data_IF_892697450350
#
_entry.id   IF_892697450350
#
_cell.length_a   1.000
_cell.length_b   1.000
_cell.length_c   1.000
_cell.angle_alpha   90.00
_cell.angle_beta   90.00
_cell.angle_gamma   90.00
#
_symmetry.space_group_name_H-M   'P 1'
#
loop_
_entity.id
_entity.type
_entity.pdbx_description
1 polymer ?
#
# COMPACT_ATOMS: atom_id res chain seq x y z
N UNK A 1 -4.61 -14.02 -10.29
CA UNK A 1 -5.62 -14.27 -10.83
C UNK A 1 -6.51 -15.50 -10.49
N UNK A 2 -5.23 -17.03 -10.79
CA UNK A 2 -5.86 -18.05 -10.93
C UNK A 2 -5.03 -18.81 -9.61
N UNK A 3 -3.70 -18.14 -9.28
CA UNK A 3 -2.90 -18.80 -8.52
C UNK A 3 -3.29 -18.81 -6.88
N UNK A 4 -4.40 -19.52 -6.36
CA UNK A 4 -4.90 -19.71 -5.64
C UNK A 4 -6.13 -21.12 -5.58
N UNK A 5 -7.00 -20.90 -4.74
CA UNK A 5 -7.73 -22.63 -4.82
C UNK A 5 -9.46 -21.59 -4.78
N UNK A 6 -10.29 -22.63 -5.17
CA UNK A 6 -11.43 -22.57 -4.90
C UNK A 6 -12.29 -23.24 -4.11
N UNK A 7 -11.49 -24.08 -2.87
CA UNK A 7 -11.66 -25.33 -2.14
C UNK A 7 -10.31 -25.75 -1.63
N UNK A 8 -10.44 -25.50 -0.34
CA UNK A 8 -9.26 -26.15 0.25
C UNK A 8 -9.32 -28.08 0.78
N UNK A 9 -10.24 -28.27 0.14
CA UNK A 9 -10.54 -29.83 0.22
C UNK A 9 -9.60 -30.77 -0.71
N UNK A 10 -9.44 -30.28 -1.89
CA UNK A 10 -8.54 -30.23 -2.94
C UNK A 10 -7.30 -30.02 -3.39
N UNK A 11 -6.79 -29.21 -2.37
CA UNK A 11 -6.06 -28.01 -2.37
C UNK A 11 -4.50 -28.70 -1.68
N UNK A 12 -3.40 -28.55 -2.17
CA UNK A 12 -1.99 -28.86 -1.32
C UNK A 12 -1.43 -27.15 -1.16
N UNK A 13 -1.66 -26.45 -0.51
CA UNK A 13 -1.33 -24.62 -0.19
C UNK A 13 0.24 -24.59 -0.32
N UNK A 14 0.76 -25.55 0.32
CA UNK A 14 2.41 -25.62 0.83
C UNK A 14 3.07 -25.60 -0.86
N UNK A 15 2.80 -27.16 -1.44
CA UNK A 15 2.94 -27.53 -2.57
C UNK A 15 2.86 -26.15 -4.21
N UNK A 16 1.50 -25.64 -4.00
CA UNK A 16 1.33 -24.70 -4.70
C UNK A 16 1.96 -23.42 -4.80
N UNK A 17 2.50 -23.20 -3.20
CA UNK A 17 3.11 -22.01 -2.88
C UNK A 17 4.96 -22.28 -3.45
N UNK A 18 5.29 -23.81 -3.11
CA UNK A 18 6.58 -23.77 -4.01
C UNK A 18 6.91 -23.92 -5.47
N UNK A 19 5.45 -24.27 -6.06
CA UNK A 19 5.73 -24.35 -7.37
C UNK A 19 5.80 -22.51 -7.96
N UNK A 20 4.60 -22.00 -7.68
CA UNK A 20 4.70 -20.61 -7.79
C UNK A 20 6.29 -19.61 -7.49
N UNK A 21 6.66 -19.78 -6.40
CA UNK A 21 8.09 -19.39 -6.18
C UNK A 21 8.54 -20.01 -7.12
N UNK A 22 9.05 -21.43 -7.35
CA UNK A 22 9.74 -21.68 -8.45
C UNK A 22 10.19 -21.26 -10.09
N UNK A 23 8.42 -21.16 -10.46
CA UNK A 23 8.11 -20.03 -11.43
C UNK A 23 8.70 -19.00 -11.17
N UNK A 24 8.81 -18.02 -10.32
CA UNK A 24 9.07 -16.66 -10.33
C UNK A 24 10.90 -16.57 -10.44
N UNK A 25 11.26 -17.89 -9.59
CA UNK A 25 12.74 -18.12 -10.09
C UNK A 25 13.36 -18.01 -11.12
N UNK A 26 12.81 -19.06 -11.96
CA UNK A 26 12.73 -19.22 -13.16
C UNK A 26 12.81 -18.02 -13.96
N UNK A 27 11.29 -17.41 -13.59
CA UNK A 27 11.43 -16.17 -14.52
C UNK A 27 12.61 -15.20 -14.74
N UNK A 28 12.96 -14.73 -13.41
CA UNK A 28 13.86 -13.68 -12.77
C UNK A 28 15.25 -14.56 -13.37
N UNK A 29 15.47 -15.59 -13.56
CA UNK A 29 16.58 -16.25 -14.11
C UNK A 29 16.79 -15.39 -15.49
N UNK A 30 15.44 -16.02 -16.09
CA UNK A 30 15.45 -15.95 -17.46
C UNK A 30 15.53 -14.37 -18.15
N UNK A 31 14.82 -13.79 -17.16
CA UNK A 31 15.13 -12.16 -17.26
C UNK A 31 16.50 -11.73 -17.37
N UNK A 32 17.47 -12.46 -16.36
CA UNK A 32 18.87 -12.11 -16.47
C UNK A 32 19.78 -12.79 -17.68
N UNK A 33 19.23 -14.30 -18.50
CA UNK A 33 19.97 -14.46 -19.28
C UNK A 33 19.39 -13.91 -20.57
N UNK A 34 18.24 -13.00 -20.72
CA UNK A 34 18.27 -12.37 -21.87
C UNK A 34 18.21 -10.69 -21.52
N UNK A 35 18.72 -10.25 -20.54
CA UNK A 35 18.99 -8.92 -20.56
C UNK A 35 17.97 -7.96 -20.16
N UNK A 36 17.19 -8.70 -19.76
CA UNK A 36 15.95 -7.51 -19.26
C UNK A 36 16.24 -7.30 -17.98
N UNK A 37 16.00 -5.71 -17.81
CA UNK A 37 16.86 -4.62 -16.63
C UNK A 37 15.19 -4.14 -16.02
N UNK A 38 13.77 -4.54 -16.33
CA UNK A 38 12.90 -4.07 -15.56
C UNK A 38 12.91 -4.71 -14.88
N UNK A 39 11.85 -4.05 -13.55
CA UNK A 39 11.45 -4.43 -12.59
C UNK A 39 10.23 -5.20 -12.87
N UNK A 40 9.96 -6.30 -11.78
CA UNK A 40 9.14 -7.03 -11.88
C UNK A 40 7.94 -6.72 -10.73
N UNK A 41 6.78 -7.05 -10.73
CA UNK A 41 6.04 -6.66 -10.18
C UNK A 41 5.24 -7.72 -9.69
N UNK A 42 4.66 -8.32 -8.57
CA UNK A 42 3.45 -8.94 -8.23
C UNK A 42 2.43 -8.18 -7.13
N UNK A 43 1.27 -8.44 -8.14
CA UNK A 43 -0.28 -7.59 -7.81
C UNK A 43 -1.21 -8.48 -6.86
N UNK A 44 -1.08 -7.41 -6.00
CA UNK A 44 -2.04 -8.42 -4.93
C UNK A 44 -3.64 -8.38 -4.87
N UNK A 45 -4.17 -9.23 -4.96
CA UNK A 45 -5.55 -9.69 -4.70
C UNK A 45 -6.35 -10.65 -3.67
N UNK A 46 -7.08 -10.19 -3.21
CA UNK A 46 -7.51 -11.30 -1.99
C UNK A 46 -8.28 -12.16 -2.75
N UNK A 47 -8.67 -12.15 -3.36
CA UNK A 47 -9.89 -13.42 -4.25
C UNK A 47 -10.22 -12.68 -5.64
N UNK A 48 -11.15 -13.53 -6.20
CA UNK A 48 -11.91 -12.98 -7.34
C UNK A 48 -10.95 -12.97 -8.53
N UNK A 49 -10.56 -14.29 -9.36
CA UNK A 49 -12.16 -15.32 -9.46
C UNK A 49 -11.85 -16.61 -8.55
N UNK A 50 -10.80 -16.73 -7.82
CA UNK A 50 -10.25 -17.89 -7.01
C UNK A 50 -11.38 -17.52 -5.88
N UNK A 51 -11.72 -18.54 -5.00
CA UNK A 51 -12.14 -18.42 -3.38
C UNK A 51 -11.57 -17.30 -2.61
N UNK A 52 -9.75 -17.96 -2.58
CA UNK A 52 -8.59 -17.04 -1.82
C UNK A 52 -7.35 -17.14 -2.89
N UNK A 53 -6.94 -16.07 -3.30
CA UNK A 53 -5.76 -15.70 -4.15
C UNK A 53 -4.22 -15.56 -2.86
N UNK A 54 -3.77 -16.25 -3.55
CA UNK A 54 -1.90 -16.72 -2.29
C UNK A 54 -1.61 -15.13 -2.32
N UNK A 55 -1.51 -14.26 -3.14
CA UNK A 55 -1.42 -13.00 -2.89
C UNK A 55 -2.47 -12.04 -2.76
N UNK A 56 -2.74 -12.36 -1.30
CA UNK A 56 -4.16 -11.88 -0.82
C UNK A 56 -3.56 -10.19 -0.72
N UNK A 57 -2.80 -9.73 -0.16
CA UNK A 57 -2.83 -8.26 0.30
C UNK A 57 -0.85 -8.09 0.58
N UNK A 58 -0.82 -6.66 0.71
CA UNK A 58 1.02 -6.41 0.70
C UNK A 58 1.72 -7.17 1.39
N UNK A 59 0.97 -7.35 2.92
CA UNK A 59 1.51 -8.37 3.82
C UNK A 59 1.43 -9.80 3.34
N UNK A 60 0.94 -10.49 2.99
CA UNK A 60 1.04 -11.98 2.48
C UNK A 60 2.35 -12.10 1.48
N UNK A 61 1.96 -11.09 0.41
CA UNK A 61 3.40 -10.88 -0.85
C UNK A 61 4.08 -10.92 -0.02
N UNK A 62 4.67 -9.56 0.71
CA UNK A 62 6.18 -9.55 1.28
C UNK A 62 6.76 -10.63 2.17
N UNK A 63 5.31 -11.55 2.95
CA UNK A 63 5.61 -12.74 3.49
C UNK A 63 6.01 -14.02 2.74
N UNK A 64 5.43 -14.09 1.51
CA UNK A 64 6.15 -14.91 0.19
C UNK A 64 7.07 -14.53 -0.11
N UNK A 65 7.37 -13.27 -0.57
CA UNK A 65 8.51 -12.60 -1.34
C UNK A 65 9.92 -13.22 -0.50
N UNK A 66 10.09 -12.63 1.02
CA UNK A 66 10.84 -13.24 2.02
C UNK A 66 10.75 -14.93 1.92
N UNK A 67 9.87 -15.32 2.64
CA UNK A 67 10.11 -16.92 2.20
C UNK A 67 11.18 -17.63 1.51
N UNK A 68 10.63 -16.73 0.22
CA UNK A 68 11.33 -17.56 -1.07
C UNK A 68 12.85 -16.94 -1.42
N UNK A 69 13.19 -16.25 -1.02
CA UNK A 69 14.43 -14.90 -1.46
C UNK A 69 13.89 -14.66 -2.74
N UNK A 70 13.06 -14.04 -2.91
CA UNK A 70 12.14 -13.07 -4.18
C UNK A 70 12.27 -11.95 -3.95
N UNK A 71 12.21 -11.13 -2.60
CA UNK A 71 12.29 -9.75 -1.93
C UNK A 71 12.99 -8.79 -2.80
N UNK A 72 14.00 -9.24 -2.81
CA UNK A 72 15.08 -8.87 -4.21
C UNK A 72 14.93 -8.38 -5.49
N UNK A 73 13.80 -9.00 -5.95
CA UNK A 73 13.80 -8.88 -7.39
C UNK A 73 12.34 -8.62 -7.71
N UNK A 74 11.10 -8.77 -6.94
CA UNK A 74 10.20 -8.52 -7.08
C UNK A 74 9.75 -6.88 -6.35
N UNK A 75 8.82 -6.39 -6.74
CA UNK A 75 8.20 -5.17 -6.01
C UNK A 75 6.64 -5.21 -5.88
N UNK A 76 5.89 -4.62 -5.75
CA UNK A 76 4.41 -4.41 -5.45
C UNK A 76 4.07 -3.84 -6.48
N UNK A 77 3.11 -4.19 -7.30
CA UNK A 77 1.81 -3.31 -7.65
C UNK A 77 0.46 -3.23 -7.14
N UNK A 78 0.13 -2.00 -6.36
CA UNK A 78 -0.79 -1.91 -5.81
C UNK A 78 -1.76 -1.78 -6.20
N UNK A 79 -3.25 -2.15 -6.25
CA UNK A 79 -4.44 -2.14 -7.02
C UNK A 79 -5.64 -1.43 -5.62
N UNK A 80 -6.05 -0.17 -5.71
CA UNK A 80 -7.33 0.38 -5.35
C UNK A 80 -8.34 -0.23 -4.90
N UNK A 81 -8.83 -1.20 -5.33
CA UNK A 81 -10.09 -1.84 -6.00
C UNK A 81 -9.50 -3.37 -4.94
N UNK A 82 -8.46 -3.65 -5.34
CA UNK A 82 -8.17 -5.21 -4.46
C UNK A 82 -7.87 -4.75 -3.18
N UNK A 83 -6.73 -3.63 -2.75
CA UNK A 83 -6.85 -3.33 -1.38
C UNK A 83 -8.22 -3.38 -0.64
N UNK A 84 -9.22 -2.64 -1.20
CA UNK A 84 -10.75 -2.68 -0.65
C UNK A 84 -10.81 -4.07 -0.65
N UNK A 85 -11.55 -4.67 -1.24
CA UNK A 85 -11.86 -6.19 -1.37
C UNK A 85 -10.92 -6.83 -0.36
N UNK A 86 -9.96 -6.11 -0.15
CA UNK A 86 -9.12 -7.19 1.07
C UNK A 86 -9.40 -6.84 2.73
N UNK A 87 -10.49 -5.99 2.18
CA UNK A 87 -10.86 -5.21 4.05
C UNK A 87 -10.01 -3.83 4.01
N UNK A 88 -8.74 -3.74 3.29
CA UNK A 88 -8.21 -2.58 3.70
C UNK A 88 -8.38 -1.40 3.15
N UNK A 89 -7.85 -0.36 3.32
CA UNK A 89 -7.81 0.77 2.66
C UNK A 89 -6.31 0.52 1.81
N UNK A 90 -6.43 1.86 0.58
CA UNK A 90 -5.25 1.83 -0.38
C UNK A 90 -4.01 2.49 0.60
N UNK A 91 -4.44 3.38 1.39
CA UNK A 91 -3.48 4.16 2.56
C UNK A 91 -2.47 2.70 3.11
N UNK A 92 -3.08 1.90 3.50
CA UNK A 92 -2.86 0.97 4.37
C UNK A 92 -1.42 0.28 3.52
N UNK A 93 -1.97 -0.51 2.39
CA UNK A 93 -1.03 -1.56 1.62
C UNK A 93 -0.18 -0.50 1.02
N UNK A 94 -0.55 0.69 0.22
CA UNK A 94 0.84 1.67 -0.04
C UNK A 94 1.58 1.65 1.49
N UNK A 95 1.26 1.80 2.40
CA UNK A 95 2.67 2.40 3.98
C UNK A 95 3.09 0.97 4.16
N UNK A 96 2.44 -0.35 3.69
CA UNK A 96 2.66 -1.63 3.91
C UNK A 96 4.03 -1.75 3.10
N UNK A 97 3.79 -1.50 1.53
CA UNK A 97 4.78 -1.37 0.95
C UNK A 97 5.95 -0.84 1.05
N UNK A 98 5.34 0.25 1.17
CA UNK A 98 6.85 1.57 1.07
C UNK A 98 7.51 1.11 2.34
N UNK A 99 7.33 0.54 3.20
CA UNK A 99 8.14 0.29 4.74
C UNK A 99 8.76 -0.57 5.07
N UNK A 100 8.72 -1.63 3.37
CA UNK A 100 9.02 -3.17 2.79
C UNK A 100 10.08 -2.91 2.05
N UNK A 101 10.15 -1.21 1.07
CA UNK A 101 11.29 -0.81 -0.03
C UNK A 101 10.62 -1.21 -1.28
N UNK A 102 9.61 -1.94 -1.07
CA UNK A 102 8.97 -2.94 -2.17
C UNK A 102 7.81 -2.34 -2.94
N UNK A 103 6.95 -1.28 -2.75
CA UNK A 103 6.30 -0.22 -3.45
C UNK A 103 6.98 0.16 -4.74
N UNK A 104 6.07 -0.36 -5.75
CA UNK A 104 6.61 -0.36 -7.12
C UNK A 104 5.84 0.28 -8.28
N UNK A 105 4.53 0.27 -8.16
CA UNK A 105 3.76 0.82 -9.11
C UNK A 105 2.36 1.06 -8.31
N UNK A 106 1.57 1.35 -8.94
CA UNK A 106 0.35 1.88 -8.67
C UNK A 106 -0.85 0.88 -10.29
N UNK A 107 -2.48 0.46 -9.35
CA UNK A 107 -2.77 0.63 -10.35
C UNK A 107 -4.17 1.25 -9.97
N UNK A 108 -4.43 2.63 -11.03
CA UNK A 108 -5.16 3.80 -10.61
C UNK A 108 -6.67 3.62 -10.71
N UNK A 109 -7.66 2.81 -9.96
CA UNK A 109 -9.26 2.51 -9.98
C UNK A 109 -9.41 2.96 -8.80
N UNK A 110 -10.90 2.23 -8.38
CA UNK A 110 -11.87 2.33 -7.06
C UNK A 110 -12.33 1.21 -7.57
N UNK A 111 -13.04 0.92 -6.13
CA UNK A 111 -14.25 -0.20 -5.89
C UNK A 111 -15.26 0.99 -5.54
N UNK A 112 -16.33 -0.08 -5.09
CA UNK A 112 -17.42 0.13 -4.78
C UNK A 112 -17.74 -0.47 -3.32
N UNK A 113 -17.76 0.40 -2.46
CA UNK A 113 -17.55 -0.40 -1.40
C UNK A 113 -19.17 -1.03 -0.61
N UNK A 114 -20.13 -1.20 -1.76
CA UNK A 114 -21.69 -1.56 -1.32
C UNK A 114 -21.13 -2.92 -1.79
N UNK A 115 -20.03 -3.32 -3.10
CA UNK A 115 -19.99 -4.25 -3.78
C UNK A 115 -19.10 -5.17 -3.90
N UNK A 116 -19.20 -6.55 -3.23
CA UNK A 116 -18.07 -7.39 -2.79
C UNK A 116 -17.30 -7.72 -4.27
N UNK A 117 -16.91 -7.26 -5.08
CA UNK A 117 -16.47 -7.61 -6.55
C UNK A 117 -15.77 -6.25 -7.06
N UNK A 118 -14.98 -6.78 -7.87
CA UNK A 118 -13.70 -5.74 -8.71
C UNK A 118 -14.97 -4.98 -10.06
N UNK A 119 -14.90 -3.99 -9.35
CA UNK A 119 -15.73 -3.12 -10.78
C UNK A 119 -14.77 -2.52 -11.21
N UNK A 120 -13.26 -1.93 -11.23
CA UNK A 120 -12.54 -1.55 -11.57
C UNK A 120 -13.02 0.02 -12.61
N UNK A 121 -13.45 0.85 -11.59
CA UNK A 121 -13.76 2.02 -11.77
C UNK A 121 -12.89 3.21 -11.58
N UNK A 122 -12.98 4.16 -12.73
CA UNK A 122 -12.03 4.91 -12.79
C UNK A 122 -11.83 5.95 -11.29
N UNK A 123 -10.88 6.34 -11.30
CA UNK A 123 -10.63 6.90 -9.74
C UNK A 123 -11.12 8.59 -10.00
N UNK A 124 -12.22 8.85 -8.92
CA UNK A 124 -12.98 10.39 -9.13
C UNK A 124 -12.63 11.04 -7.73
N UNK A 125 -12.61 10.14 -6.47
CA UNK A 125 -12.40 10.80 -5.18
C UNK A 125 -11.12 11.44 -4.86
N UNK A 126 -11.26 12.93 -4.96
CA UNK A 126 -10.32 13.62 -4.24
C UNK A 126 -9.50 13.03 -3.27
N UNK A 127 -10.30 12.91 -2.58
CA UNK A 127 -10.01 12.46 -0.91
C UNK A 127 -8.71 11.51 -1.22
N UNK A 128 -9.43 10.25 -1.38
CA UNK A 128 -8.77 9.09 -2.00
C UNK A 128 -7.25 9.41 -2.96
N UNK A 129 -7.48 10.10 -3.86
CA UNK A 129 -6.22 10.61 -4.60
C UNK A 129 -5.29 11.46 -3.86
N UNK A 130 -5.85 12.54 -3.15
CA UNK A 130 -4.80 12.95 -2.40
C UNK A 130 -3.73 12.03 -1.17
N UNK A 131 -4.62 11.13 -0.91
CA UNK A 131 -4.27 10.48 0.01
C UNK A 131 -3.03 9.73 -0.62
N UNK A 132 -3.59 8.84 -1.65
CA UNK A 132 -2.71 8.24 -2.21
C UNK A 132 -1.46 8.44 -2.67
N UNK A 133 -1.70 9.84 -3.36
CA UNK A 133 -0.08 10.60 -3.91
C UNK A 133 1.13 11.13 -2.49
N UNK A 134 0.18 11.47 -1.16
CA UNK A 134 1.25 11.94 -0.09
C UNK A 134 1.84 10.68 -0.08
N UNK A 135 1.21 9.30 0.36
CA UNK A 135 2.49 8.30 0.07
C UNK A 135 3.11 8.53 -1.06
N UNK A 136 3.13 8.28 -2.56
CA UNK A 136 3.87 8.18 -3.61
C UNK A 136 5.13 9.53 -3.38
N UNK A 137 4.17 10.80 -2.74
CA UNK A 137 5.28 11.72 -2.62
C UNK A 137 6.34 11.82 -1.54
N UNK A 138 6.22 10.37 -0.51
CA UNK A 138 6.97 9.72 0.53
C UNK A 138 7.84 9.07 0.35
N UNK A 139 7.27 8.18 -0.52
CA UNK A 139 8.45 7.12 -0.93
C UNK A 139 9.78 7.56 -1.63
N UNK A 140 10.69 6.74 -1.60
CA UNK A 140 11.84 6.41 -2.05
C UNK A 140 12.52 7.99 -1.84
N UNK A 141 12.70 8.29 -0.56
CA UNK A 141 12.89 9.72 0.05
C UNK A 141 12.56 11.18 -0.65
N UNK A 142 11.21 10.92 -1.06
CA UNK A 142 11.03 12.05 -1.77
C UNK A 142 10.67 12.01 -3.50
N UNK A 143 11.11 11.14 -3.99
CA UNK A 143 11.56 10.57 -5.02
C UNK A 143 10.46 10.46 -5.93
N UNK A 144 9.44 9.30 -5.35
CA UNK A 144 8.10 8.90 -6.11
C UNK A 144 8.72 7.39 -6.44
N UNK A 145 8.12 7.47 -7.47
CA UNK A 145 7.87 6.42 -8.70
C UNK A 145 9.20 6.40 -9.21
N UNK A 146 9.87 5.17 -9.69
CA UNK A 146 11.46 5.21 -10.15
C UNK A 146 11.18 4.60 -11.72
N UNK A 147 10.29 3.17 -11.56
CA UNK A 147 10.07 2.19 -12.89
C UNK A 147 8.88 1.99 -13.05
N UNK A 148 8.11 2.12 -12.09
CA UNK A 148 6.25 2.08 -11.81
C UNK A 148 5.50 3.52 -12.35
N UNK A 149 4.67 3.43 -12.08
CA UNK A 149 3.65 4.88 -12.65
C UNK A 149 2.24 4.68 -12.00
N UNK A 150 1.10 5.39 -12.60
CA UNK A 150 -0.50 5.24 -12.34
C UNK A 150 -0.82 4.25 -13.57
N UNK A 151 -1.27 3.20 -13.67
CA UNK A 151 -1.78 2.63 -14.60
C UNK A 151 -3.17 2.81 -14.51
N UNK A 152 -4.01 2.97 -15.49
CA UNK A 152 -5.45 2.88 -15.14
C UNK A 152 -6.16 1.53 -15.74
N UNK A 153 -6.08 0.93 -15.05
CA UNK A 153 -6.92 -0.19 -14.74
C UNK A 153 -8.12 -0.16 -14.47
N UNK A 154 -8.53 0.44 -15.01
CA UNK A 154 -10.47 0.89 -15.03
C UNK A 154 -10.56 0.57 -16.29
N UNK A 155 -12.20 0.50 -16.42
CA UNK A 155 -13.63 0.21 -17.79
C UNK A 155 -14.35 1.53 -17.42
N UNK A 156 -14.83 1.63 -18.43
CA UNK A 156 -16.10 2.50 -18.85
C UNK A 156 -16.80 1.80 -18.15
N UNK A 157 -18.19 2.15 -17.46
CA UNK A 157 -19.12 0.84 -17.51
C UNK A 157 -20.08 0.86 -18.16
N UNK A 158 -20.67 -0.05 -18.43
CA UNK A 158 -20.91 -1.00 -19.21
C UNK A 158 -22.10 -0.32 -20.40
N UNK A 159 -23.00 0.89 -19.64
CA UNK A 159 -23.58 1.97 -20.43
C UNK A 159 -23.64 3.11 -20.78
N UNK A 160 -21.93 2.78 -20.50
CA UNK A 160 -20.87 4.44 -21.13
C UNK A 160 -20.45 3.95 -21.90
N UNK A 161 -21.10 3.41 -23.33
CA UNK A 161 -20.18 2.39 -24.40
C UNK A 161 -20.41 3.55 -26.00
N UNK A 162 -20.45 5.33 -25.54
CA UNK A 162 -19.91 5.72 -26.67
C UNK A 162 -18.35 5.82 -26.74
N UNK A 163 -18.14 5.77 -27.92
CA UNK A 163 -16.46 6.01 -27.46
C UNK A 163 -15.60 7.45 -27.16
N UNK A 164 -16.73 8.26 -27.01
CA UNK A 164 -16.44 9.60 -26.09
C UNK A 164 -16.41 9.16 -24.63
N UNK A 165 -17.02 8.31 -24.08
CA UNK A 165 -17.01 8.04 -22.56
C UNK A 165 -15.45 7.87 -22.43
N UNK A 166 -14.67 6.94 -23.94
CA UNK A 166 -13.54 6.52 -22.94
C UNK A 166 -12.55 7.63 -22.48
N UNK A 167 -12.73 8.60 -23.30
CA UNK A 167 -11.82 10.22 -23.18
C UNK A 167 -12.47 11.04 -21.91
N UNK A 168 -13.73 11.03 -21.43
CA UNK A 168 -14.75 11.27 -20.48
C UNK A 168 -14.29 10.65 -19.37
N UNK A 169 -13.70 9.20 -19.45
CA UNK A 169 -12.92 8.00 -18.09
C UNK A 169 -12.15 8.56 -17.62
N UNK A 170 -10.91 8.68 -18.86
CA UNK A 170 -9.58 8.74 -18.60
C UNK A 170 -9.87 10.16 -17.98
N UNK A 171 -9.78 11.32 -18.54
CA UNK A 171 -9.31 12.89 -18.40
C UNK A 171 -10.06 13.01 -16.83
N UNK A 172 -11.48 12.85 -16.33
CA UNK A 172 -11.77 12.20 -15.12
C UNK A 172 -10.47 11.67 -14.26
N UNK A 173 -10.21 10.85 -14.44
CA UNK A 173 -9.39 9.70 -13.74
C UNK A 173 -7.88 10.76 -13.42
N UNK A 174 -7.50 10.78 -14.40
CA UNK A 174 -6.00 11.94 -15.13
C UNK A 174 -6.25 13.27 -13.87
N UNK A 175 -7.14 14.03 -14.17
CA UNK A 175 -7.48 15.18 -13.43
C UNK A 175 -8.18 14.63 -11.83
N UNK A 176 -8.18 13.95 -11.17
CA UNK A 176 -8.22 13.17 -10.09
C UNK A 176 -6.99 12.87 -9.07
N UNK A 177 -6.22 12.65 -10.13
CA UNK A 177 -4.85 11.95 -9.96
C UNK A 177 -4.08 13.27 -9.34
N UNK A 178 -3.95 14.21 -10.73
CA UNK A 178 -3.31 15.21 -10.80
C UNK A 178 -3.95 16.34 -9.73
N UNK A 179 -5.21 16.30 -9.37
CA UNK A 179 -6.01 17.20 -8.17
C UNK A 179 -4.76 16.88 -6.71
N UNK A 180 -5.17 15.61 -6.62
CA UNK A 180 -4.47 14.37 -5.65
C UNK A 180 -3.09 15.33 -5.46
N UNK A 181 -2.22 14.71 -6.57
CA UNK A 181 -0.85 15.21 -6.53
C UNK A 181 -0.53 16.72 -6.02
N UNK A 182 -1.20 17.68 -6.06
CA UNK A 182 -1.19 18.75 -6.21
C UNK A 182 -1.22 19.13 -4.51
N UNK A 183 -2.60 18.65 -4.33
CA UNK A 183 -3.11 18.76 -2.74
C UNK A 183 -1.86 17.83 -2.05
N UNK A 184 -1.76 16.93 -1.94
CA UNK A 184 -0.32 16.09 -1.36
C UNK A 184 0.76 16.63 -1.40
N UNK A 185 1.24 17.41 -1.91
CA UNK A 185 2.37 18.82 -2.81
C UNK A 185 2.04 19.60 -1.38
N UNK A 186 1.02 20.19 -1.35
CA UNK A 186 0.98 21.38 -0.27
C UNK A 186 0.60 21.20 1.18
N UNK A 187 0.43 19.79 1.64
CA UNK A 187 -0.05 18.89 2.68
C UNK A 187 1.68 18.52 3.39
N UNK A 188 2.58 18.23 2.53
CA UNK A 188 4.08 18.26 2.62
C UNK A 188 4.63 19.43 2.81
N UNK A 189 4.49 20.46 1.76
CA UNK A 189 5.26 21.76 1.87
C UNK A 189 4.57 22.53 3.38
N UNK A 190 3.57 22.60 3.51
CA UNK A 190 2.91 22.99 5.04
C UNK A 190 4.05 21.91 6.48
N UNK A 191 3.26 20.86 6.21
CA UNK A 191 4.46 20.25 7.46
C UNK A 191 3.50 19.72 8.71
N UNK A 192 2.85 20.74 8.87
CA UNK A 192 1.35 20.57 10.45
C UNK A 192 1.12 18.89 10.63
N UNK A 193 0.73 18.04 9.62
CA UNK A 193 0.71 16.65 9.90
C UNK A 193 2.18 15.98 10.07
N UNK A 194 3.22 16.12 9.65
CA UNK A 194 4.35 15.69 9.77
C UNK A 194 4.69 16.16 11.04
N UNK A 195 4.43 16.92 11.48
CA UNK A 195 5.25 17.70 12.98
C UNK A 195 3.96 17.43 14.11
N UNK A 196 2.88 16.96 13.47
CA UNK A 196 1.97 16.15 14.58
C UNK A 196 2.26 14.61 14.98
N UNK A 197 2.68 14.40 13.74
CA UNK A 197 3.40 12.97 14.03
C UNK A 197 4.88 12.95 14.46
N UNK A 198 5.36 13.72 14.48
CA UNK A 198 6.84 13.57 15.26
C UNK A 198 6.47 13.89 17.05
N UNK A 199 5.80 14.56 16.89
CA UNK A 199 5.16 15.57 18.56
C UNK A 199 4.98 14.24 19.26
N UNK A 200 3.94 13.63 18.42
CA UNK A 200 3.04 12.25 19.10
C UNK A 200 4.25 11.16 19.41
N UNK A 201 5.20 10.90 18.61
CA UNK A 201 6.28 9.80 19.33
C UNK A 201 7.37 10.34 20.23
N UNK A 202 7.95 11.97 20.00
CA UNK A 202 8.82 12.18 20.55
C UNK A 202 9.44 11.66 22.03
N UNK A 203 8.46 10.98 22.28
CA UNK A 203 8.65 10.29 24.16
C UNK A 203 10.13 8.84 24.05
N UNK A 204 10.19 9.21 22.21
CA UNK A 204 11.09 7.48 21.67
C UNK A 204 12.44 8.45 21.30
N UNK A 205 12.28 9.41 20.76
CA UNK A 205 13.35 10.28 20.74
C UNK A 205 14.73 10.86 21.43
N UNK A 206 13.80 10.39 23.06
CA UNK A 206 15.22 10.51 24.54
C UNK A 206 15.11 9.67 25.34
N UNK A 207 16.11 9.19 26.26
CA UNK A 207 15.09 9.11 27.67
C UNK A 207 15.81 7.37 27.60
N UNK A 208 14.82 6.70 28.24
CA UNK A 208 14.08 5.43 27.87
C UNK A 208 13.67 5.03 26.62
N UNK A 209 12.74 6.04 26.19
CA UNK A 209 12.12 5.74 24.98
C UNK A 209 13.31 5.24 23.83
N UNK A 210 14.29 6.26 23.84
CA UNK A 210 15.24 5.61 22.87
C UNK A 210 16.10 4.80 23.24
N UNK A 211 16.33 4.26 24.66
CA UNK A 211 16.80 2.98 24.82
C UNK A 211 16.02 2.05 24.46
N UNK A 212 14.53 1.94 24.68
CA UNK A 212 14.09 0.92 23.87
C UNK A 212 13.81 0.91 22.40
N UNK A 213 13.85 1.77 21.63
CA UNK A 213 14.25 1.69 20.20
C UNK A 213 15.49 1.22 19.86
N UNK A 214 16.61 1.64 20.52
CA UNK A 214 17.84 0.78 20.74
C UNK A 214 18.08 -0.35 20.65
N UNK A 215 16.96 -1.33 21.36
CA UNK A 215 17.05 -2.26 21.92
C UNK A 215 18.24 -2.47 23.12
N UNK A 216 18.01 -1.55 24.01
CA UNK A 216 19.11 -1.09 25.06
C UNK A 216 18.62 -2.23 26.25
N UNK A 217 17.11 -1.92 26.28
CA UNK A 217 16.74 -2.47 27.63
C UNK A 217 16.12 -4.04 27.58
N UNK A 218 15.70 -4.23 28.89
CA UNK A 218 15.35 -5.81 29.33
C UNK A 218 14.09 -5.04 29.87
N UNK A 219 12.86 -6.63 29.91
CA UNK A 219 11.69 -6.19 30.71
C UNK A 219 12.01 -6.24 32.16
N UNK A 220 13.17 -6.31 32.98
CA UNK A 220 13.50 -6.18 34.13
C UNK A 220 14.02 -4.41 34.22
N UNK A 221 14.43 -4.40 33.31
CA UNK A 221 14.92 -2.94 33.57
C UNK A 221 13.39 -1.65 33.34
N UNK A 222 12.96 -2.38 32.36
CA UNK A 222 11.67 -1.32 32.31
C UNK A 222 10.39 -1.57 33.69
N UNK A 223 10.35 -2.72 34.05
CA UNK A 223 9.68 -2.59 35.18
C UNK A 223 10.31 -2.01 36.26
N UNK A 224 11.51 -2.18 37.05
CA UNK A 224 12.19 -0.99 37.66
C UNK A 224 11.68 0.36 37.33
N UNK A 225 12.00 0.76 36.17
CA UNK A 225 11.51 1.55 35.40
C UNK A 225 9.81 2.26 35.67
N UNK A 226 9.17 1.48 35.75
CA UNK A 226 7.48 1.60 35.72
C UNK A 226 7.36 1.75 37.18
N UNK A 227 8.39 0.91 38.06
CA UNK A 227 7.66 0.95 39.38
C UNK A 227 8.38 2.41 40.08
N UNK A 228 9.24 3.47 39.31
CA UNK A 228 9.67 4.33 40.07
C UNK A 228 9.05 5.99 39.30
N UNK A 229 8.53 5.72 38.10
CA UNK A 229 7.49 7.14 37.67
C UNK A 229 6.23 7.28 37.95
N UNK A 230 5.49 8.16 38.31
CA UNK A 230 4.05 8.59 38.33
C UNK A 230 3.54 7.94 36.87
N UNK A 231 1.94 7.60 37.01
CA UNK A 231 1.25 6.55 35.87
C UNK A 231 1.42 8.11 34.57
N UNK A 232 1.82 7.22 33.32
CA UNK A 232 1.71 8.34 32.14
C UNK A 232 0.64 8.98 31.96
N UNK A 233 0.20 10.35 31.23
CA UNK A 233 -0.50 11.32 30.99
C UNK A 233 -0.56 10.66 29.21
N UNK A 234 -1.70 10.35 28.25
CA UNK A 234 -1.88 10.12 27.70
C UNK A 234 -2.51 10.94 26.64
N UNK A 235 -1.32 11.75 25.71
CA UNK A 235 -1.90 12.54 24.68
C UNK A 235 -3.13 12.24 23.79
N UNK A 236 -3.88 13.29 23.46
CA UNK A 236 -5.26 12.85 22.73
C UNK A 236 -4.81 12.70 21.31
N UNK A 237 -5.46 11.96 20.67
CA UNK A 237 -4.89 11.36 19.24
C UNK A 237 -5.55 12.78 17.97
N UNK A 238 -5.98 13.80 18.48
CA UNK A 238 -6.27 14.59 17.93
C UNK A 238 -7.23 14.15 15.90
N UNK A 239 -8.26 12.92 16.14
CA UNK A 239 -8.31 12.14 14.86
C UNK A 239 -9.36 13.24 13.80
N UNK A 240 -10.11 13.97 14.55
CA UNK A 240 -11.33 14.49 13.80
C UNK A 240 -10.52 16.24 13.45
N UNK A 241 -9.41 17.20 14.53
CA UNK A 241 -9.10 17.68 14.53
C UNK A 241 -8.02 17.45 12.50
N UNK A 242 -7.39 16.83 12.45
CA UNK A 242 -6.88 16.25 11.51
C UNK A 242 -6.97 15.51 10.20
N UNK A 243 -8.38 15.29 10.59
CA UNK A 243 -9.95 14.78 9.33
C UNK A 243 -10.14 16.39 8.80
N UNK A 244 -10.52 17.20 9.65
CA UNK A 244 -10.23 19.06 9.43
C UNK A 244 -9.57 19.39 8.90
N UNK A 245 -8.30 19.40 9.18
CA UNK A 245 -7.33 19.91 8.63
C UNK A 245 -6.84 19.06 6.87
N UNK A 246 -7.60 17.97 6.74
CA UNK A 246 -7.17 17.31 5.31
C UNK A 246 -8.20 18.03 4.42
N UNK A 247 -9.44 18.55 4.88
CA UNK A 247 -10.14 19.40 4.51
C UNK A 247 -9.67 20.57 3.80
N UNK A 248 -9.30 21.18 4.75
CA UNK A 248 -8.48 22.77 4.41
C UNK A 248 -7.52 22.45 3.34
N UNK A 249 -7.12 21.31 2.67
CA UNK A 249 -6.42 21.47 1.67
C UNK A 249 -7.00 20.79 0.01
N UNK A 250 -8.41 20.98 0.13
CA UNK A 250 -9.20 20.13 -0.43
C UNK A 250 -9.66 21.10 -1.52
#
# INVERSE_FOLDING_TARGET
>A
GREGYASLINTDMKRELDHLARLLHMAVDHAKKIGFTGQFYIEPKPREPSTHQYDSDAAACLNFLREYDLIDHLKLNIETNHAELAGHTMEHELDVASAAGALGSIDANRGDQLIGWDTDQFPTNIYQCANIMLRVLKMNDGAGFTTGGLNFDAKRRRESHLPDDLFHAHVGGMDAFARGLKIAGRIIADGRFDEFVRARYQSFDSGVGAEIEAGQTSLESLDAYALGIEAPVLESGRQEMLENLLNDYL
#
